data_IF_079785585559
#
_entry.id   IF_079785585559
#
_cell.length_a   1.000
_cell.length_b   1.000
_cell.length_c   1.000
_cell.angle_alpha   90.00
_cell.angle_beta   90.00
_cell.angle_gamma   90.00
#
_symmetry.space_group_name_H-M   'P 1'
#
loop_
_entity.id
_entity.type
_entity.pdbx_description
1 polymer ?
#
# COMPACT_ATOMS: atom_id res chain seq x y z
N UNK A 1 -35.21 55.72 -66.53
CA UNK A 1 -35.52 54.83 -67.85
C UNK A 1 -35.45 53.72 -67.40
N UNK A 2 -36.05 52.69 -68.39
CA UNK A 2 -35.87 51.52 -68.24
C UNK A 2 -34.91 51.36 -69.01
N UNK A 3 -34.00 49.32 -68.81
CA UNK A 3 -35.00 48.16 -68.97
C UNK A 3 -34.33 47.26 -68.26
N UNK A 4 -35.76 45.74 -67.72
CA UNK A 4 -35.27 44.89 -67.33
C UNK A 4 -35.28 43.97 -68.62
N UNK A 5 -34.30 42.49 -68.09
CA UNK A 5 -35.16 41.08 -68.73
C UNK A 5 -34.24 40.23 -67.36
N UNK A 6 -35.32 39.53 -66.73
CA UNK A 6 -35.88 38.33 -66.83
C UNK A 6 -35.44 37.02 -67.26
N UNK A 7 -35.46 35.79 -66.45
CA UNK A 7 -36.47 34.82 -65.50
C UNK A 7 -35.70 33.52 -65.45
N UNK A 8 -35.27 32.86 -64.51
CA UNK A 8 -36.36 32.66 -63.37
C UNK A 8 -35.15 31.07 -62.86
N UNK A 9 -35.65 30.73 -61.69
CA UNK A 9 -36.20 30.08 -60.54
C UNK A 9 -35.22 28.31 -60.66
N UNK A 10 -35.05 27.62 -59.38
CA UNK A 10 -35.90 27.12 -58.51
C UNK A 10 -34.84 26.73 -57.15
N UNK A 11 -35.21 27.21 -55.58
CA UNK A 11 -35.68 26.66 -54.52
C UNK A 11 -34.52 25.54 -54.28
N UNK A 12 -34.80 25.07 -52.71
CA UNK A 12 -35.06 25.34 -51.41
C UNK A 12 -34.02 25.29 -50.62
N UNK A 13 -34.37 25.95 -49.26
CA UNK A 13 -33.41 25.51 -48.29
C UNK A 13 -34.17 24.21 -47.27
N UNK A 14 -33.08 23.72 -46.22
CA UNK A 14 -33.13 23.30 -45.12
C UNK A 14 -32.35 22.77 -44.66
N UNK A 15 -31.73 22.94 -43.57
CA UNK A 15 -31.66 22.68 -42.39
C UNK A 15 -31.23 21.45 -41.53
N UNK A 16 -29.94 21.84 -40.84
CA UNK A 16 -29.06 20.72 -40.18
C UNK A 16 -30.13 20.92 -38.55
N UNK A 17 -30.17 19.68 -38.31
CA UNK A 17 -30.29 19.47 -36.78
C UNK A 17 -30.21 18.05 -35.96
N UNK A 18 -29.28 17.91 -35.35
CA UNK A 18 -29.30 16.88 -34.04
C UNK A 18 -29.69 15.80 -34.21
N UNK A 19 -28.51 14.44 -34.03
CA UNK A 19 -28.80 13.23 -33.71
C UNK A 19 -28.73 13.21 -32.09
N UNK A 20 -29.72 12.30 -31.81
CA UNK A 20 -30.16 12.03 -30.27
C UNK A 20 -30.07 10.26 -31.01
N UNK A 21 -28.73 9.61 -29.67
CA UNK A 21 -28.43 8.44 -29.71
C UNK A 21 -30.00 7.56 -28.97
N UNK A 22 -30.37 6.33 -29.32
CA UNK A 22 -31.24 5.69 -28.77
C UNK A 22 -30.64 4.20 -29.21
N UNK A 23 -31.06 3.23 -28.57
CA UNK A 23 -30.69 1.71 -28.97
C UNK A 23 -31.41 0.67 -29.27
N UNK A 24 -30.55 0.27 -30.21
CA UNK A 24 -31.31 -0.89 -31.03
C UNK A 24 -30.90 -1.99 -29.83
N UNK A 25 -32.79 -2.57 -29.87
CA UNK A 25 -33.02 -3.94 -29.34
C UNK A 25 -32.25 -4.78 -30.57
N UNK A 26 -31.84 -6.16 -30.20
CA UNK A 26 -32.02 -7.28 -30.92
C UNK A 26 -32.70 -8.35 -29.93
N UNK A 27 -33.62 -8.88 -30.77
CA UNK A 27 -34.15 -9.96 -29.95
C UNK A 27 -33.44 -11.25 -30.04
N UNK A 28 -33.32 -11.93 -29.19
CA UNK A 28 -32.50 -13.15 -28.87
C UNK A 28 -33.72 -14.12 -28.59
N UNK A 29 -34.26 -15.10 -29.07
CA UNK A 29 -35.48 -16.39 -28.93
C UNK A 29 -34.99 -17.01 -27.51
N UNK A 30 -35.85 -17.10 -27.21
CA UNK A 30 -35.84 -18.33 -26.31
C UNK A 30 -36.54 -19.27 -26.62
N UNK A 31 -35.63 -20.87 -26.38
CA UNK A 31 -35.85 -22.26 -26.65
C UNK A 31 -35.62 -23.01 -25.02
N UNK A 32 -37.11 -23.24 -24.76
CA UNK A 32 -37.51 -23.84 -23.52
C UNK A 32 -36.88 -24.85 -23.10
N UNK A 33 -36.12 -25.20 -22.18
CA UNK A 33 -36.12 -26.63 -21.16
C UNK A 33 -36.82 -26.85 -20.36
N UNK A 34 -37.29 -28.53 -19.81
CA UNK A 34 -38.27 -27.68 -19.13
C UNK A 34 -37.91 -28.49 -17.80
N UNK A 35 -37.63 -27.28 -16.51
CA UNK A 35 -36.89 -27.98 -15.46
C UNK A 35 -37.87 -29.49 -14.91
N UNK A 36 -37.42 -30.29 -14.64
CA UNK A 36 -37.97 -31.55 -13.31
C UNK A 36 -38.02 -30.97 -11.82
N UNK A 37 -38.75 -30.66 -10.97
CA UNK A 37 -38.41 -30.97 -9.89
C UNK A 37 -38.30 -31.69 -9.08
N UNK A 38 -37.67 -32.41 -8.26
CA UNK A 38 -37.84 -33.71 -7.79
C UNK A 38 -37.73 -32.85 -6.15
N UNK A 39 -38.59 -33.52 -5.15
CA UNK A 39 -38.63 -33.23 -4.04
C UNK A 39 -37.97 -34.40 -3.27
N UNK A 40 -37.09 -33.69 -2.19
CA UNK A 40 -36.40 -35.10 -1.30
C UNK A 40 -36.53 -34.09 0.14
N UNK A 41 -37.39 -35.26 1.03
CA UNK A 41 -37.52 -34.44 2.67
C UNK A 41 -36.85 -34.71 3.96
N UNK A 42 -36.73 -34.21 4.76
CA UNK A 42 -35.78 -34.08 6.22
C UNK A 42 -36.06 -35.28 6.27
N UNK A 43 -34.81 -35.67 6.59
CA UNK A 43 -34.72 -36.58 7.62
C UNK A 43 -33.50 -36.26 8.57
N UNK A 44 -33.51 -35.89 10.20
CA UNK A 44 -32.84 -36.00 10.80
C UNK A 44 -31.78 -37.50 11.05
N UNK A 45 -30.65 -37.23 12.23
CA UNK A 45 -30.79 -37.87 13.48
C UNK A 45 -29.72 -37.10 14.46
N UNK A 46 -29.94 -37.30 15.36
CA UNK A 46 -29.42 -37.50 16.96
C UNK A 46 -27.35 -36.85 17.47
N UNK A 47 -28.26 -36.05 17.83
CA UNK A 47 -26.55 -35.28 18.83
C UNK A 47 -26.19 -36.80 19.41
N UNK A 48 -25.42 -36.68 19.59
CA UNK A 48 -24.43 -37.65 20.58
C UNK A 48 -22.73 -36.39 20.85
N UNK A 49 -23.20 -36.47 22.07
CA UNK A 49 -21.80 -35.65 22.65
C UNK A 49 -19.99 -37.08 22.98
N UNK A 50 -19.08 -35.71 22.91
CA UNK A 50 -18.06 -35.90 23.32
C UNK A 50 -17.23 -35.02 23.34
N UNK A 51 -16.71 -34.49 24.66
CA UNK A 51 -15.40 -33.59 24.68
C UNK A 51 -14.79 -33.98 24.65
N UNK A 52 -13.27 -33.39 23.87
CA UNK A 52 -11.76 -33.23 24.18
C UNK A 52 -11.34 -32.05 24.65
N UNK A 53 -10.69 -32.09 25.71
CA UNK A 53 -9.53 -31.27 26.24
C UNK A 53 -8.39 -30.77 24.81
N UNK A 54 -8.43 -30.02 24.15
CA UNK A 54 -6.96 -29.36 23.93
C UNK A 54 -6.33 -28.39 25.32
N UNK A 55 -4.97 -29.02 25.39
CA UNK A 55 -3.99 -28.90 26.56
C UNK A 55 -3.50 -27.86 25.41
N UNK A 56 -3.72 -26.17 26.02
CA UNK A 56 -2.52 -25.53 25.82
C UNK A 56 -0.73 -25.95 26.53
N UNK A 57 -0.10 -25.80 25.43
CA UNK A 57 1.53 -26.44 25.36
C UNK A 57 2.22 -24.89 24.95
N UNK A 58 2.58 -23.89 25.91
CA UNK A 58 3.38 -23.43 26.01
C UNK A 58 5.03 -24.03 25.24
N UNK A 59 5.43 -22.96 24.07
CA UNK A 59 7.17 -23.35 23.56
C UNK A 59 8.02 -22.46 24.55
N UNK A 60 8.45 -22.98 25.27
CA UNK A 60 9.48 -22.74 25.67
C UNK A 60 10.83 -22.28 25.31
N UNK A 61 11.44 -21.28 24.59
CA UNK A 61 12.49 -21.35 23.25
C UNK A 61 13.88 -21.40 24.83
N UNK A 62 14.77 -22.56 24.50
CA UNK A 62 15.43 -23.17 25.58
C UNK A 62 17.06 -22.49 24.47
N UNK A 63 17.76 -21.47 24.66
CA UNK A 63 19.00 -21.20 24.18
C UNK A 63 20.56 -22.52 24.37
N UNK A 64 20.62 -23.73 23.42
CA UNK A 64 21.63 -24.59 23.59
C UNK A 64 22.78 -23.79 23.00
N UNK A 65 23.60 -23.70 23.96
CA UNK A 65 25.01 -23.19 23.64
C UNK A 65 25.60 -24.71 23.59
N UNK A 66 25.99 -24.67 22.52
CA UNK A 66 27.31 -26.49 22.00
C UNK A 66 28.57 -25.59 22.23
N UNK A 67 29.36 -26.40 23.31
CA UNK A 67 30.62 -25.86 23.64
C UNK A 67 31.55 -26.91 23.12
N UNK A 68 32.03 -27.24 22.02
CA UNK A 68 32.99 -27.87 21.36
C UNK A 68 34.38 -28.17 21.76
N UNK A 69 34.72 -29.36 22.96
CA UNK A 69 35.77 -29.11 23.29
C UNK A 69 37.07 -29.97 22.37
N UNK A 70 38.10 -28.92 22.12
CA UNK A 70 39.26 -29.66 21.40
C UNK A 70 39.93 -29.96 22.55
N UNK A 71 40.56 -31.16 21.82
CA UNK A 71 41.93 -32.23 22.96
C UNK A 71 43.26 -31.82 22.19
N UNK A 72 44.43 -31.77 23.46
CA UNK A 72 45.51 -31.36 23.36
C UNK A 72 46.40 -32.45 23.22
N UNK A 73 47.47 -32.18 22.06
CA UNK A 73 48.73 -32.77 21.96
C UNK A 73 49.72 -32.25 22.38
N UNK A 74 51.17 -32.23 22.30
CA UNK A 74 51.82 -31.78 22.78
C UNK A 74 53.08 -30.70 22.48
N UNK A 75 53.64 -30.21 22.17
CA UNK A 75 54.87 -29.13 21.89
C UNK A 75 56.35 -29.82 21.55
N UNK A 76 56.62 -29.62 20.74
CA UNK A 76 58.62 -29.53 20.24
C UNK A 76 59.22 -28.29 19.70
N UNK A 77 60.47 -27.96 20.40
CA UNK A 77 60.54 -26.72 20.13
C UNK A 77 62.13 -26.46 19.53
N UNK A 78 62.04 -25.73 18.30
CA UNK A 78 63.92 -25.06 17.67
C UNK A 78 63.92 -24.24 16.99
N UNK A 79 64.58 -23.69 17.79
CA UNK A 79 65.60 -22.16 17.40
C UNK A 79 65.56 -21.79 15.87
N UNK A 80 65.41 -20.74 15.59
CA UNK A 80 66.57 -19.42 15.40
C UNK A 80 66.14 -18.58 14.85
N UNK A 81 66.07 -17.27 15.29
CA UNK A 81 66.66 -15.52 14.82
C UNK A 81 66.56 -14.92 13.38
N UNK A 82 65.62 -13.86 13.36
CA UNK A 82 65.82 -12.82 13.04
C UNK A 82 66.24 -11.91 11.53
N UNK A 83 65.34 -11.47 10.92
CA UNK A 83 65.38 -10.42 10.24
C UNK A 83 64.70 -9.15 10.55
N UNK A 84 65.28 -8.13 10.76
CA UNK A 84 64.01 -6.95 11.12
C UNK A 84 64.24 -5.68 9.67
N UNK A 85 63.02 -5.60 9.02
CA UNK A 85 62.84 -4.58 8.55
C UNK A 85 60.95 -4.15 8.17
N UNK A 86 61.25 -2.59 8.91
CA UNK A 86 60.03 -2.43 9.64
C UNK A 86 59.05 -2.23 8.16
N UNK A 87 57.27 -2.66 8.25
CA UNK A 87 56.29 -1.83 7.84
C UNK A 87 55.52 -0.92 8.73
N UNK A 88 54.75 -0.34 8.91
CA UNK A 88 54.10 0.75 10.14
C UNK A 88 52.73 0.43 10.08
N UNK A 89 52.60 -0.14 11.23
CA UNK A 89 51.12 -0.41 11.63
C UNK A 89 50.15 0.87 11.89
N UNK A 90 49.26 0.36 10.30
CA UNK A 90 48.01 0.98 10.28
C UNK A 90 46.85 0.66 11.26
N UNK A 91 46.38 1.31 12.10
CA UNK A 91 45.95 0.99 13.12
C UNK A 91 44.43 1.42 12.28
N UNK A 92 43.57 0.53 11.65
CA UNK A 92 41.99 0.96 11.27
C UNK A 92 41.08 0.48 12.44
N UNK A 93 41.34 1.60 13.20
CA UNK A 93 39.90 2.05 14.13
C UNK A 93 38.88 1.97 13.05
N UNK A 94 37.61 1.03 12.90
CA UNK A 94 36.89 0.93 12.02
C UNK A 94 35.79 1.69 13.19
N UNK A 95 35.54 3.42 12.88
CA UNK A 95 34.76 4.33 12.81
C UNK A 95 33.68 3.58 11.64
N UNK A 96 32.54 2.92 12.18
CA UNK A 96 31.31 2.93 11.51
C UNK A 96 30.94 4.75 11.91
N UNK A 97 30.98 5.35 11.35
CA UNK A 97 30.63 6.42 10.59
C UNK A 97 28.61 6.16 10.55
N UNK A 98 28.36 5.77 11.38
CA UNK A 98 26.66 5.95 11.76
C UNK A 98 26.22 7.22 10.72
N UNK A 99 26.14 6.86 9.43
CA UNK A 99 25.45 8.55 8.76
C UNK A 99 24.37 8.83 9.52
N UNK A 100 24.26 10.11 10.17
CA UNK A 100 23.43 10.95 11.00
C UNK A 100 22.54 11.36 9.75
N UNK A 101 21.41 10.60 8.99
CA UNK A 101 20.05 10.77 8.05
C UNK A 101 19.85 11.52 8.98
N UNK A 102 19.94 12.88 8.97
CA UNK A 102 19.35 14.52 9.29
C UNK A 102 18.00 14.23 8.96
N UNK A 103 17.22 14.51 9.99
CA UNK A 103 15.36 14.62 9.98
C UNK A 103 15.19 16.38 8.68
N UNK A 104 16.34 16.11 7.45
CA UNK A 104 16.09 17.06 6.66
C UNK A 104 15.49 16.67 5.53
N UNK A 105 15.89 15.25 4.66
CA UNK A 105 14.79 14.75 3.33
C UNK A 105 13.38 14.18 4.24
N UNK A 106 12.62 15.10 3.76
CA UNK A 106 11.31 14.73 3.76
C UNK A 106 10.44 15.52 5.31
N UNK A 107 11.62 15.92 5.49
CA UNK A 107 10.40 16.89 7.17
C UNK A 107 9.44 18.14 6.79
N UNK A 108 8.61 17.90 7.35
CA UNK A 108 7.94 19.28 6.84
C UNK A 108 8.02 20.19 8.25
N UNK A 109 7.42 21.47 8.35
CA UNK A 109 7.81 22.20 9.22
C UNK A 109 6.68 23.02 10.09
N UNK A 110 6.76 23.18 10.82
CA UNK A 110 5.53 23.90 11.91
C UNK A 110 5.89 24.71 12.89
N UNK A 111 5.61 25.58 13.51
CA UNK A 111 5.77 26.14 14.90
C UNK A 111 7.44 26.10 15.30
N UNK A 112 8.35 26.02 14.83
CA UNK A 112 9.81 25.84 14.88
C UNK A 112 9.91 24.33 15.51
N UNK A 113 9.28 23.60 15.10
CA UNK A 113 9.21 22.28 14.90
C UNK A 113 9.20 21.85 13.30
N UNK A 114 10.32 20.64 13.23
CA UNK A 114 10.58 19.55 12.36
C UNK A 114 9.33 18.14 12.49
N UNK A 115 8.51 17.95 11.62
CA UNK A 115 7.88 16.68 11.92
C UNK A 115 8.32 15.68 10.46
N UNK A 116 8.52 14.10 10.70
CA UNK A 116 9.04 13.19 9.80
C UNK A 116 7.76 12.31 10.16
N UNK A 117 7.20 11.39 8.55
CA UNK A 117 6.89 10.27 9.25
C UNK A 117 7.67 8.96 9.03
N UNK A 118 7.81 7.89 9.80
CA UNK A 118 8.49 6.81 10.09
C UNK A 118 8.15 5.41 9.64
N UNK A 119 8.37 4.93 8.85
CA UNK A 119 8.66 3.07 8.47
C UNK A 119 9.41 2.39 8.77
N UNK A 120 9.15 0.98 9.36
CA UNK A 120 8.05 0.14 8.89
C UNK A 120 7.25 0.43 10.43
N UNK A 121 5.79 -0.01 10.24
CA UNK A 121 4.60 0.57 11.17
C UNK A 121 5.09 -0.30 12.60
N UNK A 122 5.04 0.50 13.67
CA UNK A 122 5.68 0.08 15.15
C UNK A 122 4.45 0.23 15.85
N UNK A 123 4.81 -0.36 17.18
CA UNK A 123 3.45 -0.41 18.08
C UNK A 123 3.87 0.95 18.76
N UNK A 124 3.28 1.61 19.28
CA UNK A 124 3.45 2.79 19.71
C UNK A 124 4.33 3.51 20.92
N UNK A 125 4.87 2.41 21.77
CA UNK A 125 6.35 2.59 22.72
C UNK A 125 7.51 2.14 21.82
N UNK A 126 7.46 1.41 20.68
CA UNK A 126 8.32 1.46 19.95
C UNK A 126 8.94 2.56 19.22
N UNK A 127 7.64 3.12 18.69
CA UNK A 127 7.75 4.40 18.05
C UNK A 127 8.29 5.65 18.52
N UNK A 128 7.56 5.60 19.69
CA UNK A 128 8.44 6.88 20.81
C UNK A 128 9.71 6.80 20.91
N UNK A 129 10.15 5.42 21.13
CA UNK A 129 11.76 5.39 21.58
C UNK A 129 12.42 5.36 20.05
N UNK A 130 12.20 5.13 19.06
CA UNK A 130 12.55 5.45 17.72
C UNK A 130 12.83 6.88 17.27
N UNK A 131 11.76 7.92 18.08
CA UNK A 131 11.56 9.59 18.14
C UNK A 131 12.58 9.95 19.35
N UNK A 132 12.65 9.21 19.86
CA UNK A 132 13.88 9.57 21.19
C UNK A 132 15.14 9.68 20.61
N UNK A 133 15.76 8.47 20.37
CA UNK A 133 16.69 8.17 19.27
C UNK A 133 16.75 9.48 17.90
N UNK A 134 15.92 9.73 17.35
CA UNK A 134 16.12 10.56 16.59
C UNK A 134 15.68 12.51 17.00
N UNK A 135 16.62 12.43 18.74
CA UNK A 135 16.61 13.48 19.40
C UNK A 135 15.49 13.92 19.63
N UNK A 136 13.88 13.60 19.27
CA UNK A 136 12.52 14.30 19.40
C UNK A 136 11.60 13.31 20.42
N UNK A 137 10.47 13.26 19.69
CA UNK A 137 9.76 12.46 20.70
C UNK A 137 8.44 12.56 19.56
N UNK A 138 7.35 11.40 19.74
CA UNK A 138 6.07 11.51 18.94
C UNK A 138 5.51 13.13 19.08
N UNK A 139 5.06 13.15 17.50
CA UNK A 139 4.66 14.28 17.27
C UNK A 139 3.40 14.52 18.26
N UNK A 140 3.33 16.08 18.63
CA UNK A 140 2.54 16.75 19.13
C UNK A 140 1.62 17.98 18.96
N UNK A 141 0.34 17.39 18.07
CA UNK A 141 -0.42 18.26 17.19
C UNK A 141 -1.62 18.68 17.40
N UNK A 142 -1.21 19.76 18.53
CA UNK A 142 -2.03 20.27 19.39
C UNK A 142 -2.55 21.76 18.41
N UNK A 143 -2.00 22.33 17.53
CA UNK A 143 -2.62 22.98 16.50
C UNK A 143 -3.04 22.67 15.07
N UNK A 144 -4.62 23.79 14.53
CA UNK A 144 -4.91 23.14 13.11
C UNK A 144 -3.79 22.76 12.39
N UNK A 145 -2.67 24.15 12.20
CA UNK A 145 -1.41 24.07 11.67
C UNK A 145 -1.06 22.72 11.62
N UNK A 146 -0.27 22.32 12.78
CA UNK A 146 -0.06 20.71 13.00
C UNK A 146 -0.91 19.89 12.68
N UNK A 147 -2.02 19.70 12.69
CA UNK A 147 -3.33 18.64 12.37
C UNK A 147 -2.59 18.36 10.79
N UNK A 148 -2.78 19.86 10.09
CA UNK A 148 -3.04 20.09 8.90
C UNK A 148 -1.10 19.58 8.27
N UNK A 149 -0.81 19.17 8.65
CA UNK A 149 0.96 18.37 8.33
C UNK A 149 0.60 17.33 7.75
N UNK A 150 -0.28 16.45 8.08
CA UNK A 150 -0.84 15.44 6.53
C UNK A 150 -0.59 15.97 5.06
N UNK A 151 -1.50 17.19 5.17
CA UNK A 151 -1.01 17.55 3.93
C UNK A 151 0.81 18.09 3.22
N UNK A 152 1.78 17.80 4.01
CA UNK A 152 2.89 18.86 3.57
C UNK A 152 3.75 17.47 4.33
N UNK A 153 3.35 16.34 4.95
CA UNK A 153 4.51 15.30 5.23
C UNK A 153 4.49 14.60 3.71
N UNK A 154 5.74 14.50 3.09
CA UNK A 154 5.76 14.04 1.77
C UNK A 154 5.69 12.48 1.37
N UNK A 155 5.35 12.00 2.39
CA UNK A 155 4.86 10.36 2.46
C UNK A 155 3.36 10.04 2.80
N UNK A 156 2.67 11.43 2.60
CA UNK A 156 0.89 11.06 2.91
C UNK A 156 0.90 11.63 1.27
N UNK A 157 1.11 12.61 0.03
CA UNK A 157 1.16 12.38 -1.30
C UNK A 157 1.83 12.10 -1.56
N UNK A 158 1.49 11.33 -2.95
CA UNK A 158 2.49 10.49 -4.39
C UNK A 158 4.15 11.70 -4.31
N UNK A 159 4.41 10.44 -3.85
CA UNK A 159 6.03 10.86 -4.24
C UNK A 159 6.41 11.50 -5.65
N UNK A 160 7.02 12.47 -5.83
CA UNK A 160 7.73 13.23 -7.08
C UNK A 160 7.82 12.31 -8.43
N UNK A 161 6.87 12.17 -9.21
CA UNK A 161 6.75 11.05 -10.41
C UNK A 161 5.22 10.44 -10.15
N UNK A 162 5.19 10.05 -8.97
CA UNK A 162 4.11 9.32 -8.61
C UNK A 162 2.32 9.28 -9.21
N UNK A 163 1.72 8.89 -9.56
CA UNK A 163 0.20 9.48 -9.93
C UNK A 163 -0.77 9.39 -8.48
N UNK A 164 -1.28 10.46 -8.09
CA UNK A 164 -2.33 9.90 -7.72
C UNK A 164 -2.38 11.29 -6.61
N UNK A 165 -3.07 10.67 -4.91
CA UNK A 165 -3.41 9.87 -4.43
C UNK A 165 -5.47 9.54 -5.27
N UNK A 166 -4.82 8.56 -5.58
CA UNK A 166 -6.02 7.33 -6.23
C UNK A 166 -7.03 6.16 -4.86
N UNK A 167 -7.80 6.20 -4.01
CA UNK A 167 -8.38 5.35 -3.11
C UNK A 167 -7.19 5.26 -1.99
N UNK A 168 -6.42 6.30 -1.72
CA UNK A 168 -5.29 6.23 -0.57
C UNK A 168 -4.16 5.34 -1.67
N UNK A 169 -4.45 5.28 -2.84
CA UNK A 169 -2.96 4.97 -3.44
C UNK A 169 -2.20 5.88 -4.34
N UNK A 170 -0.63 5.11 -4.58
CA UNK A 170 0.55 5.93 -5.60
C UNK A 170 0.39 4.99 -6.54
N UNK A 171 -0.01 5.57 -7.92
CA UNK A 171 0.81 4.64 -9.26
C UNK A 171 1.77 5.34 -9.58
N UNK A 172 2.83 4.37 -10.43
CA UNK A 172 3.80 4.48 -11.27
C UNK A 172 3.93 3.37 -12.74
N UNK A 173 4.57 3.77 -13.26
CA UNK A 173 5.08 2.56 -14.80
C UNK A 173 6.92 2.18 -14.62
N UNK A 174 7.18 1.21 -14.67
CA UNK A 174 8.46 0.77 -15.13
C UNK A 174 9.16 0.94 -16.25
N UNK A 175 9.96 1.55 -16.19
CA UNK A 175 10.63 1.88 -17.41
C UNK A 175 10.91 0.71 -18.21
N UNK A 176 11.32 -0.41 -17.58
CA UNK A 176 12.06 -1.56 -18.22
C UNK A 176 11.08 -2.65 -18.71
N UNK A 177 11.22 -3.12 -19.78
CA UNK A 177 10.52 -4.58 -20.07
C UNK A 177 11.10 -5.71 -19.21
N UNK A 178 10.25 -6.20 -17.97
CA UNK A 178 10.47 -7.29 -16.99
C UNK A 178 9.48 -8.45 -17.48
N UNK A 179 10.14 -9.62 -16.67
CA UNK A 179 8.59 -10.72 -16.57
C UNK A 179 8.20 -10.29 -15.06
N UNK A 180 7.20 -10.67 -15.22
CA UNK A 180 6.17 -10.57 -13.92
C UNK A 180 6.51 -10.58 -12.97
N UNK A 181 7.51 -11.68 -12.47
CA UNK A 181 8.54 -11.57 -11.07
C UNK A 181 9.52 -10.92 -10.86
N UNK A 182 10.33 -10.24 -11.96
CA UNK A 182 11.00 -9.31 -12.08
C UNK A 182 10.43 -7.52 -11.90
N UNK A 183 9.29 -7.54 -12.15
CA UNK A 183 8.32 -6.82 -11.99
C UNK A 183 7.91 -6.34 -10.39
N UNK A 184 7.80 -7.68 -10.02
CA UNK A 184 7.85 -7.59 -9.05
C UNK A 184 8.51 -7.27 -7.81
N UNK A 185 9.63 -7.34 -8.00
CA UNK A 185 10.98 -6.92 -7.42
C UNK A 185 11.35 -5.75 -7.53
N UNK A 186 10.99 -5.01 -8.72
CA UNK A 186 10.96 -4.01 -9.20
C UNK A 186 10.15 -2.72 -8.07
N UNK A 187 9.02 -3.78 -8.29
CA UNK A 187 7.72 -2.46 -7.77
C UNK A 187 8.21 -2.83 -6.19
N UNK A 188 8.27 -3.44 -5.64
CA UNK A 188 8.49 -3.87 -3.86
C UNK A 188 9.52 -2.69 -3.71
N UNK A 189 9.78 -1.52 -3.92
CA UNK A 189 10.99 -0.94 -3.37
C UNK A 189 9.82 -0.03 -2.01
N UNK A 190 10.43 0.31 -1.11
CA UNK A 190 9.53 0.86 0.27
C UNK A 190 8.31 0.80 0.25
N UNK A 191 8.01 -0.61 0.29
CA UNK A 191 6.20 -1.45 0.68
C UNK A 191 5.10 -1.31 -0.32
N UNK A 192 6.23 -0.58 -1.58
CA UNK A 192 5.00 -1.01 -2.63
C UNK A 192 4.78 -2.32 -3.48
N UNK A 193 4.01 -2.46 -4.49
CA UNK A 193 3.42 -3.90 -4.82
C UNK A 193 3.20 -3.54 -6.82
N UNK A 194 2.95 -4.78 -7.28
CA UNK A 194 2.62 -4.58 -8.40
C UNK A 194 0.60 -3.84 -8.23
N UNK A 195 0.39 -3.48 -9.06
CA UNK A 195 -0.65 -2.88 -9.07
C UNK A 195 -1.82 -3.55 -9.06
N UNK A 196 -3.33 -3.18 -8.59
CA UNK A 196 -4.38 -3.84 -8.16
C UNK A 196 -5.62 -3.21 -8.22
N UNK A 197 -6.99 -3.34 -9.15
CA UNK A 197 -7.52 -2.20 -9.02
C UNK A 197 -9.40 -3.07 -9.20
N UNK A 198 -9.76 -2.33 -7.59
CA UNK A 198 -11.01 -2.31 -7.14
C UNK A 198 -12.68 -2.17 -7.35
N UNK A 199 -12.60 -1.26 -8.97
CA UNK A 199 -13.25 -0.54 -9.40
C UNK A 199 -12.88 0.38 -10.47
N UNK A 200 -14.01 0.14 -11.60
CA UNK A 200 -13.66 0.66 -13.13
C UNK A 200 -13.32 2.06 -12.99
N UNK A 201 -13.56 2.90 -12.03
CA UNK A 201 -13.39 4.70 -12.02
C UNK A 201 -12.00 4.51 -11.66
N UNK A 202 -11.58 4.19 -11.11
CA UNK A 202 -9.94 4.11 -10.26
C UNK A 202 -9.12 3.72 -11.92
N UNK A 203 -9.37 2.14 -12.31
CA UNK A 203 -8.43 1.83 -13.09
C UNK A 203 -8.43 2.81 -14.15
N UNK A 204 -9.62 3.59 -14.73
CA UNK A 204 -9.44 4.20 -15.93
C UNK A 204 -9.13 5.06 -15.77
N UNK A 205 -9.17 5.89 -14.34
CA UNK A 205 -8.76 7.59 -14.04
C UNK A 205 -7.03 7.42 -14.14
N UNK A 206 -6.53 5.78 -13.50
CA UNK A 206 -5.15 5.88 -13.46
C UNK A 206 -4.12 5.78 -14.60
N UNK A 207 -4.95 5.08 -15.45
CA UNK A 207 -4.09 4.08 -16.92
C UNK A 207 -4.31 5.45 -17.81
N UNK A 208 -5.12 6.30 -17.86
CA UNK A 208 -5.37 7.69 -18.25
C UNK A 208 -3.93 8.47 -18.05
N UNK A 209 -4.28 8.33 -16.91
CA UNK A 209 -3.11 9.78 -15.71
C UNK A 209 -1.52 9.31 -15.81
N UNK A 210 -1.22 7.87 -16.25
CA UNK A 210 -0.17 7.29 -16.43
C UNK A 210 0.23 7.23 -17.63
N UNK A 211 -0.73 7.69 -18.46
CA UNK A 211 -0.61 8.17 -20.24
C UNK A 211 -0.37 6.60 -20.76
N UNK A 212 -0.49 6.12 -20.26
CA UNK A 212 -1.24 4.59 -20.77
C UNK A 212 -2.21 4.54 -22.18
N UNK A 213 -3.17 4.96 -22.02
CA UNK A 213 -4.50 5.34 -22.77
C UNK A 213 -3.50 5.78 -24.01
N UNK A 214 -3.72 5.66 -25.11
CA UNK A 214 -3.29 5.91 -26.13
C UNK A 214 -1.51 5.28 -26.66
N UNK A 215 -1.34 4.83 -25.65
CA UNK A 215 0.59 3.60 -25.77
C UNK A 215 -0.23 2.32 -27.00
N UNK A 216 0.83 1.99 -27.38
CA UNK A 216 1.05 0.50 -27.65
C UNK A 216 1.64 -0.98 -26.85
N UNK A 217 2.54 -0.18 -25.71
CA UNK A 217 3.02 -1.32 -24.52
C UNK A 217 1.59 -1.91 -24.34
N UNK A 218 2.06 -2.97 -23.61
CA UNK A 218 1.14 -3.81 -22.80
C UNK A 218 1.95 -3.41 -20.89
N UNK A 219 1.00 -3.89 -20.11
CA UNK A 219 1.66 -3.33 -18.36
C UNK A 219 1.34 -4.59 -18.05
N UNK A 220 2.14 -5.02 -17.31
CA UNK A 220 1.83 -6.05 -16.26
C UNK A 220 1.06 -5.73 -15.06
N UNK A 221 0.16 -6.37 -14.45
CA UNK A 221 -0.10 -6.27 -13.18
C UNK A 221 -0.20 -7.42 -12.16
N UNK A 222 -0.66 -6.84 -11.02
CA UNK A 222 -0.99 -7.72 -9.81
C UNK A 222 -1.25 -8.81 -9.57
N UNK A 223 -2.43 -8.69 -10.65
CA UNK A 223 -3.86 -9.54 -10.63
C UNK A 223 -3.09 -10.90 -11.27
N UNK A 224 -3.10 -12.17 -10.36
CA UNK A 224 -2.47 -13.29 -11.12
C UNK A 224 -3.78 -14.63 -10.24
N UNK A 225 -3.39 -15.59 -10.98
CA UNK A 225 -4.15 -17.03 -10.57
C UNK A 225 -3.16 -18.27 -10.49
N UNK A 226 -1.55 -17.89 -10.04
CA UNK A 226 -0.62 -18.78 -10.40
C UNK A 226 -0.60 -20.46 -8.98
N UNK A 227 -0.96 -19.63 -8.20
CA UNK A 227 -1.65 -20.85 -7.19
C UNK A 227 -2.67 -21.83 -7.12
N UNK A 228 -4.01 -21.35 -7.92
CA UNK A 228 -5.09 -22.00 -8.22
C UNK A 228 -5.78 -21.43 -9.26
N UNK A 229 -6.01 -22.18 -10.49
CA UNK A 229 -6.07 -21.82 -11.42
C UNK A 229 -7.96 -21.16 -11.56
N UNK A 230 -8.37 -20.33 -12.17
CA UNK A 230 -9.10 -19.86 -12.17
C UNK A 230 -9.87 -19.13 -10.88
N UNK A 231 -8.65 -18.59 -9.91
CA UNK A 231 -8.91 -18.45 -8.78
C UNK A 231 -7.93 -17.29 -8.71
N UNK A 232 -8.36 -16.22 -9.41
CA UNK A 232 -7.31 -14.50 -9.03
C UNK A 232 -7.63 -14.04 -8.09
N UNK A 233 -6.20 -13.78 -7.85
CA UNK A 233 -5.95 -12.93 -6.65
C UNK A 233 -4.92 -11.97 -6.92
N UNK A 234 -5.27 -10.37 -5.99
CA UNK A 234 -3.79 -9.83 -6.09
C UNK A 234 -2.53 -9.94 -5.79
N UNK A 235 -1.80 -8.97 -5.97
CA UNK A 235 -0.48 -9.36 -5.51
C UNK A 235 -0.31 -9.97 -3.97
N UNK A 236 -1.15 -9.12 -3.38
CA UNK A 236 -0.85 -9.35 -1.53
C UNK A 236 -2.03 -10.74 -1.26
N UNK A 237 -1.87 -11.42 -2.11
CA UNK A 237 -3.35 -12.65 -1.80
C UNK A 237 -4.71 -11.88 -2.05
N UNK A 238 -5.13 -10.84 -1.64
CA UNK A 238 -6.54 -10.44 -1.69
C UNK A 238 -7.52 -10.96 -2.59
N UNK A 239 -8.50 -11.62 -2.41
CA UNK A 239 -9.78 -11.68 -3.51
C UNK A 239 -10.34 -10.73 -4.46
N UNK A 240 -9.75 -10.68 -5.69
CA UNK A 240 -10.60 -9.46 -6.22
C UNK A 240 -11.94 -8.99 -6.39
N UNK A 241 -12.55 -7.79 -6.34
CA UNK A 241 -13.78 -7.38 -6.28
C UNK A 241 -14.05 -6.98 -7.32
N UNK A 242 -13.36 -6.51 -7.84
CA UNK A 242 -13.78 -6.20 -9.62
C UNK A 242 -13.03 -6.62 -10.67
N UNK A 243 -13.39 -7.05 -12.03
CA UNK A 243 -12.60 -7.38 -13.17
C UNK A 243 -12.65 -7.00 -14.04
N UNK A 244 -11.61 -6.46 -15.36
CA UNK A 244 -11.71 -6.42 -16.45
C UNK A 244 -11.35 -7.17 -17.52
N UNK A 245 -11.75 -8.40 -17.66
CA UNK A 245 -10.85 -9.42 -18.08
C UNK A 245 -11.51 -9.35 -19.42
N UNK A 246 -10.76 -9.87 -20.69
CA UNK A 246 -11.85 -9.98 -21.53
C UNK A 246 -11.43 -11.72 -21.95
N UNK A 247 -12.69 -12.35 -22.32
CA UNK A 247 -12.73 -13.79 -21.62
C UNK A 247 -12.16 -14.63 -23.09
N UNK A 248 -10.79 -14.63 -23.84
CA UNK A 248 -9.99 -15.32 -24.43
C UNK A 248 -9.73 -17.14 -24.59
N UNK A 249 -10.13 -17.46 -23.03
CA UNK A 249 -9.98 -19.03 -23.36
C UNK A 249 -8.59 -19.42 -23.45
N UNK A 250 -7.23 -18.74 -22.60
CA UNK A 250 -5.82 -19.00 -22.07
C UNK A 250 -6.03 -19.25 -20.71
N UNK A 251 -6.17 -20.35 -20.60
CA UNK A 251 -6.37 -21.11 -19.36
C UNK A 251 -4.82 -21.77 -18.53
N UNK A 252 -3.72 -21.32 -19.33
CA UNK A 252 -2.57 -21.72 -18.90
C UNK A 252 -1.30 -20.57 -18.76
N UNK A 253 -1.91 -19.46 -18.40
CA UNK A 253 -1.19 -18.26 -18.13
C UNK A 253 -1.75 -17.53 -17.28
N UNK A 254 -0.92 -17.04 -16.23
CA UNK A 254 -1.20 -16.96 -14.75
C UNK A 254 -0.97 -15.68 -14.18
N UNK A 255 -0.43 -14.84 -15.47
CA UNK A 255 -0.21 -13.68 -15.26
C UNK A 255 -1.01 -12.86 -16.23
N UNK A 256 -1.79 -11.00 -15.14
CA UNK A 256 -2.56 -10.19 -15.66
C UNK A 256 -1.39 -9.02 -17.06
N UNK A 257 -2.29 -8.86 -18.24
CA UNK A 257 -1.69 -7.44 -18.85
C UNK A 257 -2.84 -6.45 -19.10
N UNK A 258 -2.75 -5.46 -18.92
CA UNK A 258 -3.54 -4.74 -19.59
C UNK A 258 -3.02 -4.44 -20.85
N UNK A 259 -4.08 -4.98 -22.20
CA UNK A 259 -3.66 -4.95 -23.54
C UNK A 259 -3.98 -3.63 -24.53
N UNK A 260 -3.47 -2.53 -25.33
CA UNK A 260 -4.39 -1.74 -25.67
C UNK A 260 -5.11 -1.41 -26.91
N UNK A 261 -4.54 -3.06 -27.64
CA UNK A 261 -5.74 -3.36 -28.92
C UNK A 261 -7.39 -3.95 -28.26
N UNK A 262 -7.35 -4.35 -26.99
CA UNK A 262 -8.55 -4.70 -26.81
C UNK A 262 -9.21 -3.73 -25.79
N UNK A 263 -9.09 -2.54 -25.88
CA UNK A 263 -9.72 -1.23 -25.35
C UNK A 263 -9.42 -1.07 -23.70
N UNK A 264 -8.19 -1.64 -23.81
CA UNK A 264 -7.60 -1.68 -22.28
C UNK A 264 -7.93 -2.88 -21.68
N UNK A 265 -8.21 -3.70 -22.05
CA UNK A 265 -8.84 -5.00 -21.06
C UNK A 265 -7.81 -5.42 -20.62
N UNK A 266 -8.12 -6.33 -19.47
CA UNK A 266 -7.43 -7.74 -19.58
C UNK A 266 -7.21 -8.68 -19.58
N UNK A 267 -6.11 -9.34 -20.15
CA UNK A 267 -5.58 -10.70 -20.65
C UNK A 267 -4.44 -11.58 -19.87
N UNK A 268 -4.64 -12.30 -20.09
CA UNK A 268 -3.58 -13.43 -19.36
C UNK A 268 -2.05 -13.39 -20.23
N UNK A 269 -1.42 -13.39 -19.73
CA UNK A 269 0.03 -13.17 -19.86
C UNK A 269 0.95 -14.75 -19.69
N UNK A 270 2.12 -14.89 -20.38
CA UNK A 270 2.86 -15.58 -19.92
C UNK A 270 3.58 -15.44 -19.03
N UNK A 271 3.56 -15.32 -17.40
CA UNK A 271 4.87 -14.72 -16.02
C UNK A 271 6.21 -14.83 -16.31
N UNK A 272 6.78 -16.19 -16.94
CA UNK A 272 8.39 -16.36 -17.17
C UNK A 272 8.95 -15.71 -18.76
N UNK A 273 8.17 -16.27 -19.36
CA UNK A 273 8.06 -15.76 -20.86
C UNK A 273 8.34 -14.86 -21.46
N UNK A 274 6.92 -13.86 -21.24
CA UNK A 274 6.50 -12.53 -21.62
C UNK A 274 7.53 -11.45 -20.57
N UNK A 275 7.89 -10.18 -21.86
CA UNK A 275 8.52 -9.08 -20.73
C UNK A 275 7.93 -8.05 -21.03
N UNK A 276 6.93 -7.18 -20.05
CA UNK A 276 5.92 -6.14 -20.24
C UNK A 276 6.67 -5.24 -19.16
N UNK A 277 6.30 -3.78 -19.76
CA UNK A 277 6.36 -2.77 -18.57
C UNK A 277 5.44 -3.27 -17.04
N UNK A 278 5.36 -2.85 -15.98
CA UNK A 278 4.66 -2.58 -15.10
C UNK A 278 3.87 -1.61 -14.69
N UNK A 279 2.68 -2.05 -14.24
CA UNK A 279 2.19 -0.71 -13.36
C UNK A 279 2.34 -1.02 -11.54
N UNK A 280 2.74 -0.10 -11.09
CA UNK A 280 2.89 -0.12 -9.67
C UNK A 280 2.05 0.36 -9.24
N UNK A 281 1.76 -0.38 -7.81
CA UNK A 281 1.42 0.63 -6.81
C UNK A 281 2.03 0.78 -4.94
N UNK A 282 1.63 1.47 -4.55
CA UNK A 282 1.99 2.23 -3.70
C UNK A 282 0.48 2.54 -2.47
N UNK A 283 0.65 1.71 -1.18
CA UNK A 283 -0.53 2.02 -0.22
C UNK A 283 0.14 3.51 0.41
N UNK A 284 -0.87 4.42 0.39
CA UNK A 284 -0.77 5.40 1.58
C UNK A 284 -1.36 4.88 3.00
N UNK A 285 -0.51 5.12 4.02
CA UNK A 285 -1.81 5.48 5.49
C UNK A 285 -2.26 6.55 5.41
N UNK A 286 -3.33 6.39 6.31
CA UNK A 286 -4.43 7.28 6.46
C UNK A 286 -4.23 7.07 8.23
N UNK A 287 -3.71 6.40 8.83
CA UNK A 287 -3.71 6.43 9.96
C UNK A 287 -2.53 6.28 11.06
N UNK A 288 -2.00 7.39 11.45
CA UNK A 288 -0.41 7.06 12.07
C UNK A 288 -0.61 7.20 13.53
N UNK A 289 0.73 7.12 14.04
CA UNK A 289 0.68 7.42 16.17
C UNK A 289 1.21 8.67 16.28
N UNK A 290 0.72 9.24 17.07
CA UNK A 290 1.44 10.56 17.51
C UNK A 290 1.41 10.41 19.00
N UNK A 291 1.81 11.56 19.74
CA UNK A 291 2.49 11.55 20.74
C UNK A 291 1.39 11.37 21.71
N UNK A 292 0.18 11.46 21.34
CA UNK A 292 -0.88 11.58 22.62
C UNK A 292 -1.37 10.10 23.11
N UNK A 293 -1.75 10.19 24.45
CA UNK A 293 -1.89 8.59 25.51
C UNK A 293 -2.87 9.05 26.24
N UNK A 294 -3.72 7.79 26.84
CA UNK A 294 -4.22 8.03 28.28
C UNK A 294 -3.80 6.99 29.22
N UNK A 295 -2.60 5.84 28.96
CA UNK A 295 -2.00 4.96 29.69
C UNK A 295 -2.07 5.42 31.10
N UNK A 296 -1.54 6.13 31.72
CA UNK A 296 -1.63 6.55 33.08
C UNK A 296 -3.22 6.63 33.90
N UNK A 297 -4.42 7.45 33.27
CA UNK A 297 -5.46 7.57 34.00
C UNK A 297 -6.20 8.14 32.38
N UNK A 298 -7.15 6.92 32.69
CA UNK A 298 -8.17 6.51 31.54
C UNK A 298 -9.03 7.51 31.60
N UNK A 299 -9.74 8.34 30.24
CA UNK A 299 -10.14 9.47 29.50
C UNK A 299 -9.51 10.44 30.08
N UNK A 300 -8.23 11.15 30.29
CA UNK A 300 -7.49 11.61 30.40
C UNK A 300 -5.80 11.81 29.68
N UNK A 301 -6.15 12.26 28.45
CA UNK A 301 -5.48 12.06 27.22
C UNK A 301 -4.42 12.99 27.55
N UNK A 302 -3.17 12.97 27.15
CA UNK A 302 -1.88 13.92 27.16
C UNK A 302 -0.97 13.51 26.07
N UNK A 303 -0.04 14.84 26.09
CA UNK A 303 0.78 14.66 24.88
C UNK A 303 2.07 14.07 25.84
N UNK A 304 3.26 13.68 25.07
CA UNK A 304 4.43 13.55 25.25
C UNK A 304 5.01 14.15 26.32
N UNK A 305 4.84 15.79 26.17
CA UNK A 305 5.27 16.95 27.10
C UNK A 305 3.99 17.12 28.05
N UNK A 306 3.49 16.12 28.90
CA UNK A 306 2.34 16.02 29.88
C UNK A 306 1.07 17.17 29.41
N UNK A 307 1.49 17.94 28.45
CA UNK A 307 -0.02 18.83 28.11
C UNK A 307 -0.96 18.14 27.78
N UNK A 308 -2.47 18.43 28.11
CA UNK A 308 -3.45 17.51 28.09
C UNK A 308 -4.38 17.79 26.66
N UNK A 309 -4.79 17.12 26.03
CA UNK A 309 -5.45 16.97 24.66
C UNK A 309 -6.52 18.28 24.90
N UNK A 310 -6.84 18.63 23.36
CA UNK A 310 -8.17 19.27 23.10
C UNK A 310 -8.95 18.29 22.45
N UNK A 311 -10.36 18.08 23.51
CA UNK A 311 -11.37 16.95 22.87
C UNK A 311 -12.31 17.40 21.50
N UNK A 312 -11.99 18.65 21.05
CA UNK A 312 -12.56 19.33 19.86
C UNK A 312 -11.95 18.57 18.63
N UNK A 313 -10.61 17.99 18.69
CA UNK A 313 -10.02 17.64 17.91
C UNK A 313 -10.49 16.04 17.71
N UNK A 314 -10.61 15.49 18.10
CA UNK A 314 -10.81 14.05 17.76
C UNK A 314 -12.30 13.37 17.09
N UNK A 315 -12.30 12.87 16.61
CA UNK A 315 -12.84 11.96 15.42
C UNK A 315 -14.49 12.12 15.93
N UNK A 316 -15.43 11.92 15.24
CA UNK A 316 -16.79 12.09 15.86
C UNK A 316 -16.71 10.56 16.58
N UNK A 317 -17.42 10.45 18.31
CA UNK A 317 -17.57 9.25 19.02
C UNK A 317 -16.29 9.13 19.52
N UNK A 318 -15.24 9.63 19.44
CA UNK A 318 -13.74 9.42 19.78
C UNK A 318 -13.26 10.00 20.88
N UNK A 319 -12.55 9.86 21.93
CA UNK A 319 -11.86 8.06 22.22
C UNK A 319 -13.43 7.67 22.75
N UNK A 320 -13.30 6.07 21.89
CA UNK A 320 -14.41 4.89 22.36
C UNK A 320 -13.93 3.82 23.34
N UNK A 321 -12.50 3.47 22.75
CA UNK A 321 -11.99 1.69 23.26
C UNK A 321 -11.72 2.47 24.95
N UNK A 322 -12.33 3.02 25.76
CA UNK A 322 -11.69 2.91 26.88
C UNK A 322 -10.29 2.28 27.54
N UNK A 323 -10.36 1.41 28.39
CA UNK A 323 -9.10 1.14 28.91
C UNK A 323 -8.41 0.42 27.55
N UNK A 324 -9.22 -0.50 27.02
CA UNK A 324 -8.64 -0.97 25.85
C UNK A 324 -7.43 -0.31 24.56
N UNK A 325 -8.15 0.80 24.56
CA UNK A 325 -7.45 1.51 23.39
C UNK A 325 -6.54 3.04 24.28
N UNK A 326 -5.82 3.16 24.23
CA UNK A 326 -4.59 3.99 25.02
C UNK A 326 -3.82 4.77 24.61
N UNK A 327 -3.67 4.96 23.21
CA UNK A 327 -2.93 5.89 21.97
C UNK A 327 -3.52 6.12 21.13
N UNK A 328 -3.35 7.33 21.23
CA UNK A 328 -3.49 7.87 19.84
C UNK A 328 -3.24 7.78 18.41
N UNK A 329 -3.76 7.79 17.53
CA UNK A 329 -3.56 7.95 15.63
C UNK A 329 -4.16 9.28 15.34
N UNK A 330 -3.53 9.81 14.70
CA UNK A 330 -4.30 10.83 13.03
C UNK A 330 -4.50 9.87 12.57
N UNK A 331 -5.83 10.14 12.07
CA UNK A 331 -6.98 9.46 10.78
C UNK A 331 -7.46 10.29 9.81
N UNK A 332 -6.70 9.87 9.08
CA UNK A 332 -7.74 11.21 7.92
C UNK A 332 -8.98 9.63 7.25
N UNK A 333 -9.95 10.46 7.20
CA UNK A 333 -11.23 10.15 6.10
C UNK A 333 -12.13 11.19 5.61
N UNK A 334 -13.09 10.85 5.31
CA UNK A 334 -14.22 11.29 4.98
C UNK A 334 -14.79 12.51 5.20
N UNK A 335 -14.47 12.59 6.78
CA UNK A 335 -14.85 13.12 7.85
C UNK A 335 -13.69 14.50 8.56
N UNK A 336 -12.52 14.04 7.46
CA UNK A 336 -11.29 14.92 7.49
C UNK A 336 -10.16 14.56 8.71
N UNK A 337 -9.37 15.00 8.70
CA UNK A 337 -7.85 14.59 9.67
C UNK A 337 -8.60 14.78 10.98
N UNK A 338 -8.59 13.76 12.02
CA UNK A 338 -8.71 14.17 13.46
C UNK A 338 -8.13 12.91 14.17
N UNK A 339 -8.51 13.40 15.36
CA UNK A 339 -7.84 11.55 16.45
C UNK A 339 -8.61 10.59 16.76
N UNK A 340 -8.20 9.20 16.82
CA UNK A 340 -8.78 8.35 17.39
C UNK A 340 -8.22 7.65 18.11
N UNK A 341 -8.63 7.15 19.23
CA UNK A 341 -7.85 5.76 19.95
C UNK A 341 -7.68 4.35 19.53
N UNK A 342 -6.94 4.06 19.84
CA UNK A 342 -6.17 2.99 19.27
C UNK A 342 -5.45 2.06 20.27
N UNK A 343 -5.77 0.57 20.64
CA UNK A 343 -4.87 -0.35 21.18
C UNK A 343 -3.43 -0.42 20.30
N UNK A 344 -2.72 0.12 21.71
CA UNK A 344 -0.86 0.56 21.56
C UNK A 344 -0.18 -0.52 21.11
N UNK A 345 -0.62 -1.82 20.78
CA UNK A 345 0.16 -2.64 20.58
C UNK A 345 -0.12 -2.80 18.77
N UNK A 346 -1.20 -2.13 18.55
CA UNK A 346 -1.06 -2.09 17.03
C UNK A 346 -0.09 -1.51 16.03
N UNK A 347 0.32 -2.10 14.88
CA UNK A 347 1.34 -1.37 13.91
C UNK A 347 0.94 0.17 13.39
N UNK A 348 1.59 0.76 13.51
CA UNK A 348 1.05 2.18 12.79
C UNK A 348 2.38 2.54 12.29
N UNK A 349 2.18 3.15 11.34
CA UNK A 349 3.30 4.42 11.06
C UNK A 349 3.29 5.36 11.67
N UNK A 350 4.38 5.65 11.88
CA UNK A 350 4.37 7.05 13.15
C UNK A 350 4.75 8.00 12.74
N UNK A 351 4.36 9.43 13.06
CA UNK A 351 5.36 10.99 13.11
C UNK A 351 5.70 11.34 14.38
N UNK A 352 7.28 11.54 14.04
CA UNK A 352 8.08 11.88 14.99
C UNK A 352 8.14 13.65 14.66
N UNK A 353 8.44 14.45 15.96
CA UNK A 353 8.92 15.46 15.54
C UNK A 353 9.94 16.29 16.54
N UNK A 354 11.04 17.00 16.22
CA UNK A 354 12.00 17.59 16.68
C UNK A 354 11.98 19.36 17.06
N UNK A 355 12.80 19.55 17.62
CA UNK A 355 13.11 21.06 18.05
C UNK A 355 13.69 21.49 16.82
N UNK A 356 13.57 22.74 15.54
CA UNK A 356 14.16 23.10 15.10
C UNK A 356 15.37 23.74 15.87
N UNK A 357 16.75 24.04 15.15
CA UNK A 357 18.13 24.53 16.23
C UNK A 357 18.00 25.86 16.14
#
# INVERSE_FOLDING_TARGET
MQTNSELSSVGSVTSLQTISSSPKTTTLQMSTLLQETTVFQETTPLQTTSALQETTTLKTFEHSTQSTLVETTPIDSTHQKSTTVGIEQETSTSNVHLESTTFKAGSSSAEGKCYKAFEPPLSWSDAELVCQEEGGNLAILNTDDKINLMAIIPDYQCAPGKLGPFVNKCYWTTSDLLSWANSATVCNDGGSILASFSDNSTYFTVIDGLGILNGTEQFWLGINDRVDETVYKTYDDQPMTWDNFVFNGHFWKDCCTIIPEESYLWLEGNCENEVHKAVCEHPLTTEFWVGANDLVTENLWKWTNTANMDMAKWHDSQPDGSNAQNCATLKYDSSGTKFADEDCSQLHIFICEKAIP
#
